data_IF_597326785658
#
_entry.id   IF_597326785658
#
_cell.length_a   1.000
_cell.length_b   1.000
_cell.length_c   1.000
_cell.angle_alpha   90.00
_cell.angle_beta   90.00
_cell.angle_gamma   90.00
#
_symmetry.space_group_name_H-M   'P 1'
#
loop_
_entity.id
_entity.type
_entity.pdbx_description
1 polymer ?
#
# COMPACT_ATOMS: atom_id res chain seq x y z
N UNK A 1 -20.99 -1.34 -2.58
CA UNK A 1 -20.56 -2.55 -4.00
C UNK A 1 -21.95 -3.10 -4.42
N UNK A 2 -22.88 -2.35 -3.78
CA UNK A 2 -24.35 -2.96 -4.52
C UNK A 2 -24.88 -2.53 -5.61
N UNK A 3 -24.33 -1.29 -6.13
CA UNK A 3 -24.59 -0.88 -7.04
C UNK A 3 -23.71 -1.08 -8.50
N UNK A 4 -22.69 -2.06 -8.33
CA UNK A 4 -22.41 -2.51 -9.44
C UNK A 4 -22.71 -3.84 -9.90
N UNK A 5 -23.16 -3.96 -10.89
CA UNK A 5 -23.31 -5.29 -11.29
C UNK A 5 -22.20 -6.77 -11.21
N UNK A 6 -22.35 -7.74 -10.47
CA UNK A 6 -21.51 -8.30 -10.45
C UNK A 6 -21.66 -8.58 -8.58
N UNK A 7 -21.81 -10.21 -8.07
CA UNK A 7 -21.49 -10.16 -6.75
C UNK A 7 -20.35 -11.06 -6.86
N UNK A 8 -19.39 -10.70 -5.31
CA UNK A 8 -18.01 -11.48 -5.30
C UNK A 8 -17.60 -12.70 -5.21
N UNK A 9 -19.24 -13.28 -4.71
CA UNK A 9 -19.13 -14.96 -4.79
C UNK A 9 -19.32 -15.39 -6.70
N UNK A 10 -19.55 -14.54 -7.50
CA UNK A 10 -19.32 -15.05 -8.71
C UNK A 10 -17.74 -14.67 -9.69
N UNK A 11 -17.01 -14.12 -8.92
CA UNK A 11 -15.91 -13.37 -9.11
C UNK A 11 -14.93 -15.18 -8.57
N UNK A 12 -15.14 -15.42 -7.84
CA UNK A 12 -14.22 -17.30 -7.22
C UNK A 12 -15.22 -17.89 -8.07
N UNK A 13 -16.62 -17.94 -8.37
CA UNK A 13 -16.81 -19.13 -9.08
C UNK A 13 -16.50 -18.80 -10.05
N UNK A 14 -16.11 -17.85 -10.74
CA UNK A 14 -15.21 -17.59 -12.32
C UNK A 14 -13.68 -18.54 -11.98
N UNK A 15 -12.76 -18.48 -11.07
CA UNK A 15 -11.93 -19.02 -11.12
C UNK A 15 -12.01 -21.24 -11.05
N UNK A 16 -13.40 -20.51 -10.04
CA UNK A 16 -14.00 -22.44 -10.12
C UNK A 16 -14.87 -23.00 -10.36
N UNK A 17 -15.03 -23.00 -11.53
CA UNK A 17 -16.62 -23.22 -12.43
C UNK A 17 -17.39 -24.87 -11.69
N UNK A 18 -17.05 -25.54 -10.79
CA UNK A 18 -17.27 -26.22 -10.18
C UNK A 18 -17.67 -26.43 -8.52
N UNK A 19 -17.13 -24.98 -8.07
CA UNK A 19 -17.85 -24.22 -6.61
C UNK A 19 -19.35 -24.44 -6.63
N UNK A 20 -19.85 -25.44 -6.26
CA UNK A 20 -20.92 -25.98 -5.94
C UNK A 20 -22.12 -24.11 -5.39
N UNK A 21 -23.50 -25.01 -5.57
CA UNK A 21 -23.95 -23.85 -4.94
C UNK A 21 -24.38 -23.69 -3.35
N UNK A 22 -23.87 -24.45 -2.60
CA UNK A 22 -23.75 -24.74 -1.03
C UNK A 22 -22.59 -23.80 -1.06
N UNK A 23 -21.35 -23.51 -1.92
CA UNK A 23 -19.79 -23.16 -1.42
C UNK A 23 -20.44 -21.57 -1.38
N UNK A 24 -21.15 -21.60 -2.52
CA UNK A 24 -21.47 -19.81 -2.74
C UNK A 24 -22.46 -19.55 -1.56
N UNK A 25 -23.08 -20.43 -1.15
CA UNK A 25 -24.36 -20.04 0.08
C UNK A 25 -23.61 -19.68 1.39
N UNK A 26 -22.54 -20.32 1.72
CA UNK A 26 -21.39 -20.61 2.61
C UNK A 26 -20.66 -19.28 2.73
N UNK A 27 -20.53 -18.86 1.34
CA UNK A 27 -19.76 -17.50 1.26
C UNK A 27 -20.85 -16.38 1.59
N UNK A 28 -21.98 -16.48 0.86
CA UNK A 28 -22.76 -15.01 1.44
C UNK A 28 -23.06 -15.36 2.74
N UNK A 29 -23.11 -16.07 3.39
CA UNK A 29 -23.53 -16.18 4.78
C UNK A 29 -22.20 -15.51 5.48
N UNK A 30 -21.35 -16.23 5.03
CA UNK A 30 -19.67 -15.92 6.12
C UNK A 30 -19.61 -14.35 5.55
N UNK A 31 -20.08 -13.86 4.66
CA UNK A 31 -19.40 -12.14 4.33
C UNK A 31 -20.89 -12.22 5.01
N UNK A 32 -22.25 -11.80 5.15
CA UNK A 32 -23.52 -11.53 5.79
C UNK A 32 -24.01 -10.75 4.41
N UNK A 33 -24.09 -11.29 3.84
CA UNK A 33 -24.40 -10.62 2.38
C UNK A 33 -26.37 -10.71 2.29
N UNK A 34 -26.46 -11.68 2.57
CA UNK A 34 -28.30 -11.24 2.62
C UNK A 34 -28.87 -10.66 3.55
N UNK A 35 -28.03 -9.65 4.28
CA UNK A 35 -28.71 -8.81 5.38
C UNK A 35 -28.80 -7.71 4.64
N UNK A 36 -29.94 -6.60 5.12
CA UNK A 36 -29.81 -5.12 4.31
C UNK A 36 -28.70 -4.28 4.43
N UNK A 37 -28.26 -3.45 3.51
CA UNK A 37 -27.67 -2.68 3.25
C UNK A 37 -26.69 -2.18 4.32
N UNK A 38 -27.71 -1.71 5.32
CA UNK A 38 -27.31 -0.75 6.52
C UNK A 38 -26.48 -1.52 7.59
N UNK A 39 -27.16 -2.94 7.37
CA UNK A 39 -26.79 -3.81 8.50
C UNK A 39 -25.13 -4.04 8.29
N UNK A 40 -24.71 -3.94 7.25
CA UNK A 40 -24.08 -4.68 6.37
C UNK A 40 -22.75 -3.30 6.63
N UNK A 41 -23.50 -2.39 6.48
CA UNK A 41 -22.15 -0.96 6.62
C UNK A 41 -22.19 -0.86 8.30
N UNK A 42 -23.08 -1.41 9.21
CA UNK A 42 -22.81 -1.41 10.75
C UNK A 42 -21.51 -2.16 11.11
N UNK A 43 -21.81 -3.34 10.38
CA UNK A 43 -20.70 -4.64 10.79
C UNK A 43 -19.40 -4.30 10.55
N UNK A 44 -19.31 -3.85 8.97
CA UNK A 44 -18.28 -3.54 8.45
C UNK A 44 -17.48 -2.07 9.37
N UNK A 45 -18.26 -1.46 9.82
CA UNK A 45 -17.95 -0.08 10.64
C UNK A 45 -17.23 -0.62 12.00
N UNK A 46 -18.25 -1.62 12.26
CA UNK A 46 -17.69 -2.51 13.93
C UNK A 46 -16.43 -2.68 13.37
N UNK A 47 -16.08 -3.97 12.47
CA UNK A 47 -14.65 -4.46 11.95
C UNK A 47 -13.73 -2.97 11.74
N UNK A 48 -13.87 -2.42 11.15
CA UNK A 48 -13.06 -1.29 10.77
C UNK A 48 -12.47 -0.54 12.45
N UNK A 49 -13.19 0.14 13.01
CA UNK A 49 -12.98 0.39 14.32
C UNK A 49 -11.80 -0.71 15.18
N UNK A 50 -12.13 -2.29 15.25
CA UNK A 50 -11.34 -3.33 15.29
C UNK A 50 -10.03 -3.49 14.89
N UNK A 51 -9.69 -2.45 13.95
CA UNK A 51 -8.67 -2.57 12.75
C UNK A 51 -8.86 -4.48 12.43
N UNK A 52 -10.01 -4.89 12.03
CA UNK A 52 -10.17 -6.41 11.25
C UNK A 52 -10.91 -6.00 10.06
N UNK A 53 -9.88 -6.25 9.38
CA UNK A 53 -9.67 -6.11 7.38
C UNK A 53 -9.97 -7.27 7.37
N UNK A 54 -10.21 -8.52 7.91
CA UNK A 54 -10.19 -10.14 7.37
C UNK A 54 -9.18 -10.56 6.79
N UNK A 55 -9.24 -11.58 5.72
CA UNK A 55 -7.93 -12.05 5.23
C UNK A 55 -8.09 -11.60 3.42
N UNK A 56 -7.50 -11.74 3.40
CA UNK A 56 -6.69 -11.38 1.73
C UNK A 56 -7.31 -12.14 0.41
N UNK A 57 -8.05 -12.05 -0.40
CA UNK A 57 -8.54 -13.16 -1.48
C UNK A 57 -7.21 -13.38 -2.31
N UNK A 58 -6.36 -12.72 -2.35
CA UNK A 58 -5.12 -12.71 -2.93
C UNK A 58 -3.96 -13.30 -2.69
N UNK A 59 -3.53 -13.68 -1.45
CA UNK A 59 -3.19 -14.09 -0.85
C UNK A 59 -3.27 -15.45 -0.19
N UNK A 60 -4.20 -16.39 -0.75
CA UNK A 60 -4.47 -17.63 0.34
C UNK A 60 -4.83 -17.25 1.29
N UNK A 61 -5.57 -16.65 1.60
CA UNK A 61 -6.36 -15.79 2.79
C UNK A 61 -5.66 -15.59 4.04
N UNK A 62 -4.29 -14.89 3.98
CA UNK A 62 -3.32 -14.42 4.85
C UNK A 62 -4.07 -13.32 5.62
N UNK A 63 -4.17 -12.88 6.85
CA UNK A 63 -4.95 -12.16 7.36
C UNK A 63 -4.42 -10.47 7.28
N UNK A 64 -5.37 -9.30 6.88
CA UNK A 64 -4.65 -8.82 6.55
C UNK A 64 -3.89 -7.56 7.46
N UNK A 65 -4.71 -7.74 8.86
CA UNK A 65 -3.85 -6.74 9.80
C UNK A 65 -3.34 -7.41 10.91
N UNK A 66 -4.37 -8.11 12.06
CA UNK A 66 -3.91 -9.08 12.85
C UNK A 66 -3.64 -10.04 12.21
N UNK A 67 -2.22 -11.26 13.38
CA UNK A 67 -1.68 -12.34 13.27
C UNK A 67 -2.76 -13.30 13.70
N UNK A 68 -2.90 -14.24 12.42
CA UNK A 68 -3.77 -15.35 12.96
C UNK A 68 -2.61 -16.89 13.77
N UNK A 69 -3.63 -17.58 13.90
CA UNK A 69 -3.59 -19.39 14.04
C UNK A 69 -3.86 -19.92 12.76
N UNK A 70 -2.66 -20.96 12.09
CA UNK A 70 -3.32 -21.85 11.37
C UNK A 70 -3.80 -23.11 11.87
N UNK A 71 -4.28 -24.01 11.09
CA UNK A 71 -4.94 -25.02 11.67
C UNK A 71 -3.82 -25.85 12.61
N UNK A 72 -2.31 -25.64 11.90
CA UNK A 72 -1.07 -26.43 12.59
C UNK A 72 -0.70 -25.72 13.92
N UNK A 73 -1.06 -24.68 14.16
CA UNK A 73 -0.61 -23.35 15.28
C UNK A 73 0.22 -23.02 15.15
N UNK A 74 0.85 -22.47 13.43
CA UNK A 74 1.89 -21.82 13.23
C UNK A 74 1.20 -20.61 13.29
N UNK A 75 2.05 -19.32 13.58
CA UNK A 75 1.60 -17.55 13.71
C UNK A 75 1.52 -17.12 12.31
N UNK A 76 0.65 -16.93 11.60
CA UNK A 76 0.97 -16.12 10.17
C UNK A 76 0.75 -14.80 10.44
N UNK A 77 1.67 -13.96 10.37
CA UNK A 77 1.70 -12.16 10.33
C UNK A 77 0.44 -11.80 9.48
N UNK A 78 0.33 -10.59 10.29
CA UNK A 78 -0.83 -9.93 8.79
C UNK A 78 -0.29 -9.11 8.06
N UNK A 79 -0.42 -9.04 6.94
CA UNK A 79 0.52 -8.26 5.78
C UNK A 79 0.65 -7.08 5.85
N UNK A 80 -0.44 -6.07 6.24
CA UNK A 80 0.15 -5.20 6.90
C UNK A 80 0.75 -4.97 7.90
N UNK A 81 0.89 -5.74 9.24
CA UNK A 81 1.95 -5.80 10.36
C UNK A 81 2.99 -6.49 10.06
N UNK A 82 3.55 -6.96 8.91
CA UNK A 82 5.03 -7.09 7.84
C UNK A 82 5.34 -6.17 7.41
N UNK A 83 4.24 -5.68 6.37
CA UNK A 83 5.06 -4.47 5.76
C UNK A 83 5.22 -2.81 6.84
N UNK A 84 4.26 -2.52 7.25
CA UNK A 84 4.06 -1.85 7.99
C UNK A 84 5.59 -0.84 8.65
N UNK A 85 6.37 -1.82 9.64
CA UNK A 85 7.45 -1.29 9.78
C UNK A 85 8.61 -0.86 8.66
N UNK A 86 8.87 -1.29 7.75
CA UNK A 86 9.61 -1.42 6.85
C UNK A 86 9.38 0.18 6.23
N UNK A 87 7.95 0.26 5.48
CA UNK A 87 7.06 1.25 5.38
C UNK A 87 7.26 2.36 6.03
N UNK A 88 7.20 2.57 7.59
CA UNK A 88 7.23 3.85 7.81
C UNK A 88 8.70 4.19 8.24
N UNK A 89 9.86 3.02 8.48
CA UNK A 89 11.26 3.79 8.57
C UNK A 89 11.46 4.05 7.38
N UNK A 90 10.81 3.74 5.87
CA UNK A 90 11.18 4.41 4.82
C UNK A 90 10.67 5.73 4.39
N UNK A 91 9.51 5.94 4.58
CA UNK A 91 9.18 7.15 4.72
C UNK A 91 9.92 8.42 5.97
N UNK A 92 10.29 7.45 7.04
CA UNK A 92 10.37 8.72 7.88
C UNK A 92 12.11 9.14 8.00
N UNK A 93 12.93 7.90 6.55
CA UNK A 93 14.18 8.49 6.42
C UNK A 93 13.95 9.12 4.95
N UNK A 94 13.29 9.00 4.39
CA UNK A 94 12.69 9.76 2.84
C UNK A 94 11.96 11.01 3.38
N UNK A 95 11.70 11.48 4.44
CA UNK A 95 10.74 12.75 5.05
C UNK A 95 11.59 13.58 5.48
N UNK A 96 12.27 13.11 6.36
CA UNK A 96 14.26 13.58 7.33
C UNK A 96 15.07 14.24 6.16
N UNK A 97 15.36 13.19 4.94
CA UNK A 97 15.98 13.65 4.25
C UNK A 97 15.52 15.09 2.95
N UNK A 98 14.19 14.79 2.88
CA UNK A 98 13.76 15.89 1.97
C UNK A 98 13.68 16.87 3.22
N UNK A 99 13.15 17.51 4.53
CA UNK A 99 13.69 18.33 5.07
C UNK A 99 14.77 18.93 5.19
N UNK A 100 15.95 18.16 5.25
CA UNK A 100 17.22 18.52 5.27
C UNK A 100 17.77 18.56 3.62
N UNK A 101 17.28 18.96 3.02
CA UNK A 101 17.79 19.17 1.93
C UNK A 101 16.81 20.36 1.50
N UNK A 102 15.53 20.05 1.63
CA UNK A 102 14.68 21.10 0.95
C UNK A 102 14.73 22.81 1.86
N UNK A 103 15.18 22.67 3.09
CA UNK A 103 15.16 23.89 3.81
C UNK A 103 16.42 24.68 3.95
N UNK A 104 17.38 23.93 3.79
CA UNK A 104 18.37 24.74 3.46
C UNK A 104 18.33 25.20 2.08
N UNK A 105 18.23 24.88 1.02
CA UNK A 105 17.91 25.18 -0.63
C UNK A 105 16.92 26.58 -0.46
N UNK A 106 15.84 26.19 0.19
CA UNK A 106 14.51 26.98 0.26
C UNK A 106 15.30 28.68 0.97
N UNK A 107 15.82 28.38 2.21
CA UNK A 107 16.80 29.33 2.21
C UNK A 107 17.61 30.35 1.54
N UNK A 108 18.73 29.57 1.03
CA UNK A 108 19.70 30.00 0.15
C UNK A 108 18.99 30.66 -0.88
N UNK A 109 17.67 30.05 -1.24
CA UNK A 109 17.48 30.86 -2.62
C UNK A 109 16.65 31.97 -2.01
N UNK A 110 15.99 31.96 -1.15
CA UNK A 110 14.81 33.03 -0.59
C UNK A 110 15.68 34.52 0.12
N UNK A 111 17.36 34.17 0.40
CA UNK A 111 18.12 35.33 1.14
C UNK A 111 18.85 35.77 -0.71
N UNK A 112 18.97 35.11 -1.55
CA UNK A 112 19.51 35.39 -2.46
C UNK A 112 18.55 35.57 -3.83
N UNK A 113 17.29 35.93 -4.21
CA UNK A 113 16.57 36.23 -4.62
C UNK A 113 17.06 36.73 -5.81
N UNK A 114 16.31 36.43 -6.85
CA UNK A 114 17.05 37.06 -7.99
C UNK A 114 18.56 37.00 -8.72
N UNK A 115 19.23 36.24 -7.61
CA UNK A 115 20.66 36.36 -7.93
C UNK A 115 21.16 35.15 -8.67
N UNK A 116 22.36 34.73 -8.85
CA UNK A 116 23.06 33.47 -9.44
C UNK A 116 22.76 32.23 -8.63
N UNK A 117 23.27 32.22 -7.71
CA UNK A 117 22.57 31.19 -6.85
C UNK A 117 21.12 30.94 -6.62
N UNK A 118 19.95 31.91 -6.52
CA UNK A 118 18.80 31.55 -6.62
C UNK A 118 18.87 30.77 -8.20
N UNK A 119 19.19 31.42 -8.80
CA UNK A 119 18.47 30.43 -10.72
C UNK A 119 19.08 29.42 -10.57
N UNK A 120 20.60 28.88 -9.85
CA UNK A 120 20.91 27.62 -9.95
C UNK A 120 20.00 26.39 -9.29
N UNK A 121 19.48 26.91 -8.01
CA UNK A 121 18.91 26.07 -7.27
C UNK A 121 17.70 25.96 -7.79
N UNK A 122 16.59 26.84 -8.61
CA UNK A 122 15.65 27.03 -9.33
C UNK A 122 15.99 25.96 -10.52
N UNK A 123 16.95 26.14 -11.24
CA UNK A 123 16.98 25.22 -12.37
C UNK A 123 17.38 24.04 -11.79
N UNK A 124 18.35 23.71 -10.77
CA UNK A 124 18.41 21.83 -10.71
C UNK A 124 16.76 21.49 -9.90
N UNK A 125 15.97 22.05 -8.94
CA UNK A 125 14.20 21.87 -8.84
C UNK A 125 13.62 21.82 -10.26
N UNK A 126 13.76 22.62 -11.05
CA UNK A 126 12.95 22.27 -12.52
C UNK A 126 13.46 20.68 -13.03
N UNK A 127 14.75 20.55 -13.30
CA UNK A 127 15.57 19.42 -13.61
C UNK A 127 15.16 18.21 -13.01
N UNK A 128 14.92 18.64 -11.69
CA UNK A 128 14.64 16.75 -10.73
C UNK A 128 13.51 16.96 -10.79
N UNK A 129 12.70 17.64 -11.04
CA UNK A 129 11.17 17.63 -11.24
C UNK A 129 10.63 16.93 -12.52
N UNK A 130 10.92 17.21 -13.61
CA UNK A 130 11.05 17.04 -15.62
C UNK A 130 11.25 15.51 -15.27
N UNK A 131 12.58 15.09 -14.15
CA UNK A 131 12.74 13.48 -13.86
C UNK A 131 11.48 12.61 -13.74
N UNK A 132 10.81 11.72 -14.17
CA UNK A 132 9.83 10.57 -14.02
C UNK A 132 10.72 10.05 -12.58
N UNK A 133 9.69 10.29 -11.34
CA UNK A 133 10.68 9.28 -10.48
C UNK A 133 10.44 7.81 -10.04
N UNK A 134 9.95 7.38 -11.43
CA UNK A 134 10.01 5.80 -11.45
C UNK A 134 11.37 5.40 -11.81
N UNK A 135 11.74 6.41 -13.09
CA UNK A 135 12.84 6.27 -13.87
C UNK A 135 14.16 6.49 -13.68
N UNK A 136 13.71 7.69 -12.58
CA UNK A 136 15.20 7.43 -11.37
C UNK A 136 15.50 6.80 -10.30
N UNK A 137 14.37 6.16 -9.80
CA UNK A 137 14.60 4.85 -9.03
C UNK A 137 14.83 3.66 -9.77
N UNK A 138 15.16 3.25 -10.70
CA UNK A 138 15.34 2.10 -11.96
C UNK A 138 17.05 2.64 -12.46
N UNK A 139 17.47 3.90 -12.11
CA UNK A 139 18.53 4.01 -12.80
C UNK A 139 19.52 4.04 -11.56
N UNK A 140 19.35 4.24 -10.34
CA UNK A 140 19.65 4.62 -8.75
C UNK A 140 19.89 3.03 -8.65
N UNK A 141 18.97 2.45 -8.77
CA UNK A 141 18.79 0.67 -8.64
C UNK A 141 19.80 -0.02 -9.71
N UNK A 142 20.03 0.13 -10.79
CA UNK A 142 20.57 -0.15 -11.46
C UNK A 142 22.53 0.30 -11.87
N UNK A 143 22.34 1.44 -11.15
CA UNK A 143 23.70 2.33 -10.68
C UNK A 143 24.33 1.01 -9.61
N UNK A 144 23.71 1.81 -8.58
CA UNK A 144 23.96 0.97 -7.06
C UNK A 144 24.27 -0.52 -7.27
N UNK A 145 22.90 -1.68 -7.57
CA UNK A 145 23.05 -2.60 -7.35
C UNK A 145 23.79 -3.16 -8.67
N UNK A 146 24.02 -3.03 -9.95
CA UNK A 146 24.06 -3.61 -11.01
C UNK A 146 25.73 -3.00 -11.20
N UNK A 147 26.15 -2.06 -11.03
CA UNK A 147 27.34 -1.63 -11.48
C UNK A 147 28.17 -0.87 -10.21
N UNK A 148 28.25 -1.23 -9.24
CA UNK A 148 28.72 -0.81 -8.08
C UNK A 148 29.09 -1.91 -7.19
N UNK A 149 27.97 -2.55 -7.08
CA UNK A 149 27.85 -4.40 -6.19
C UNK A 149 27.66 -3.77 -4.62
N UNK A 150 26.70 -2.18 -4.60
CA UNK A 150 26.77 -1.95 -3.09
C UNK A 150 25.54 -2.33 -1.95
N UNK A 151 24.38 -2.66 -3.60
CA UNK A 151 23.36 -3.43 -3.38
C UNK A 151 22.96 -4.73 -3.41
N UNK A 152 22.32 -5.88 -2.69
CA UNK A 152 21.96 -7.20 -3.84
C UNK A 152 20.66 -6.95 -4.48
#
# INVERSE_FOLDING_TARGET
>A
MHLAPGDITNSEASFNPKASEESRQKLRELYNLDKPVIVQYGLWLKRMVKLDFGTSFASHQKPVFWETKDAEGNVIKGMIQEALPITLLINVLSLGLIIFAAVPLGVVSAITQNRPPDRAITLFVFIGFAIPGFWLALMLMYWTGVVHDWLP
#
